data_IF_319920795791
#
_entry.id   IF_319920795791
#
_cell.length_a   1.000
_cell.length_b   1.000
_cell.length_c   1.000
_cell.angle_alpha   90.00
_cell.angle_beta   90.00
_cell.angle_gamma   90.00
#
_symmetry.space_group_name_H-M   'P 1'
#
loop_
_entity.id
_entity.type
_entity.pdbx_description
1 polymer ?
#
# COMPACT_ATOMS: atom_id res chain seq x y z
N UNK A 1 -32.56 22.26 42.35
CA UNK A 1 -32.86 22.36 43.03
C UNK A 1 -33.30 20.60 43.00
N UNK A 2 -32.58 20.05 43.94
CA UNK A 2 -32.50 19.52 45.42
C UNK A 2 -33.95 18.67 45.56
N UNK A 3 -33.95 17.53 45.86
CA UNK A 3 -33.36 16.14 46.67
C UNK A 3 -34.12 14.88 46.81
N UNK A 4 -33.72 13.92 47.23
CA UNK A 4 -34.16 12.38 47.80
C UNK A 4 -33.72 11.02 46.56
N UNK A 5 -32.58 10.63 46.96
CA UNK A 5 -31.84 9.98 47.24
C UNK A 5 -33.24 8.66 48.03
N UNK A 6 -33.30 7.65 47.15
CA UNK A 6 -34.08 6.54 47.79
C UNK A 6 -32.67 5.10 46.58
N UNK A 7 -32.01 4.37 47.70
CA UNK A 7 -32.30 3.40 48.16
C UNK A 7 -32.37 2.22 46.78
N UNK A 8 -31.36 1.21 46.65
CA UNK A 8 -31.07 0.17 46.12
C UNK A 8 -29.55 -0.23 46.20
N UNK A 9 -29.59 -0.26 46.94
CA UNK A 9 -28.79 -1.61 47.89
C UNK A 9 -28.40 -2.62 47.67
N UNK A 10 -27.02 -2.34 46.70
CA UNK A 10 -26.67 -3.77 45.80
C UNK A 10 -25.68 -4.44 46.90
N UNK A 11 -26.03 -5.58 47.71
CA UNK A 11 -25.23 -6.43 48.67
C UNK A 11 -24.69 -7.10 47.87
N UNK A 12 -23.34 -7.15 47.71
CA UNK A 12 -22.47 -7.97 46.76
C UNK A 12 -21.52 -8.69 47.96
N UNK A 13 -22.05 -9.50 48.18
CA UNK A 13 -21.34 -10.44 49.21
C UNK A 13 -19.91 -10.86 49.63
N UNK A 14 -19.49 -10.59 50.77
CA UNK A 14 -18.44 -11.46 50.99
C UNK A 14 -18.53 -12.93 50.89
N UNK A 15 -17.92 -13.47 50.68
CA UNK A 15 -17.45 -14.95 50.73
C UNK A 15 -16.64 -15.40 49.81
N UNK A 16 -15.22 -15.76 50.04
CA UNK A 16 -14.04 -15.97 49.13
C UNK A 16 -13.01 -15.56 49.50
N UNK A 17 -12.67 -16.47 50.87
CA UNK A 17 -10.87 -16.43 51.20
C UNK A 17 -10.72 -17.73 51.09
N UNK A 18 -9.20 -17.83 50.66
CA UNK A 18 -8.08 -18.85 50.81
C UNK A 18 -7.98 -20.06 49.97
N UNK A 19 -7.53 -20.14 48.29
CA UNK A 19 -6.75 -20.95 48.03
C UNK A 19 -5.73 -19.83 47.13
N UNK A 20 -5.66 -18.34 47.32
CA UNK A 20 -4.42 -17.88 46.36
C UNK A 20 -2.79 -17.83 46.90
N UNK A 21 -2.29 -19.35 47.09
CA UNK A 21 -1.30 -19.55 47.54
C UNK A 21 -0.54 -20.52 47.25
N UNK A 22 -0.06 -21.06 46.25
CA UNK A 22 0.26 -21.96 45.95
C UNK A 22 1.13 -22.15 44.65
N UNK A 23 2.23 -21.06 44.13
CA UNK A 23 3.23 -21.86 42.93
C UNK A 23 4.04 -20.40 43.40
N UNK A 24 5.28 -20.84 43.73
CA UNK A 24 6.68 -19.50 43.16
C UNK A 24 6.95 -19.42 42.83
N UNK A 25 6.37 -19.24 41.09
CA UNK A 25 7.44 -20.09 39.79
C UNK A 25 6.30 -18.84 38.75
N UNK A 26 6.10 -17.87 38.81
CA UNK A 26 5.58 -16.62 37.97
C UNK A 26 6.59 -16.08 37.85
N UNK A 27 7.93 -16.48 37.15
CA UNK A 27 8.56 -15.21 36.82
C UNK A 27 8.35 -14.30 35.99
N UNK A 28 9.16 -13.11 36.06
CA UNK A 28 8.95 -11.57 35.11
C UNK A 28 8.08 -12.43 34.14
N UNK A 29 7.23 -11.58 33.91
CA UNK A 29 6.26 -11.30 32.34
C UNK A 29 6.40 -10.28 31.83
N UNK A 30 7.83 -10.78 30.92
CA UNK A 30 8.64 -10.14 29.86
C UNK A 30 8.05 -10.20 28.74
N UNK A 31 7.10 -11.20 27.80
CA UNK A 31 6.34 -11.18 26.62
C UNK A 31 5.55 -9.81 26.45
N UNK A 32 4.83 -9.41 27.22
CA UNK A 32 3.61 -8.62 26.70
C UNK A 32 4.44 -6.97 26.57
N UNK A 33 5.54 -6.96 26.86
CA UNK A 33 6.21 -5.34 26.41
C UNK A 33 6.64 -5.53 24.85
N UNK A 34 6.99 -6.60 24.41
CA UNK A 34 8.11 -6.40 22.84
C UNK A 34 6.69 -6.98 22.31
N UNK A 35 5.45 -7.44 22.37
CA UNK A 35 4.55 -7.48 21.86
C UNK A 35 3.58 -6.45 21.23
N UNK A 36 3.08 -5.34 22.47
CA UNK A 36 2.54 -4.51 22.32
C UNK A 36 3.52 -3.73 21.74
N UNK A 37 4.51 -3.60 21.73
CA UNK A 37 5.74 -2.39 20.78
C UNK A 37 5.39 -2.92 19.79
N UNK A 38 4.99 -4.02 18.83
CA UNK A 38 4.72 -4.68 17.55
C UNK A 38 3.46 -4.24 17.13
N UNK A 39 2.14 -4.73 17.87
CA UNK A 39 1.21 -3.87 17.95
C UNK A 39 1.30 -1.92 17.33
N UNK A 40 1.84 -1.27 18.69
CA UNK A 40 2.13 -0.19 18.58
C UNK A 40 2.73 0.30 16.85
N UNK A 41 3.23 -0.26 16.37
CA UNK A 41 4.27 -0.33 15.04
C UNK A 41 3.33 -0.53 13.94
N UNK A 42 2.50 -1.40 13.73
CA UNK A 42 0.97 -1.32 13.55
C UNK A 42 0.28 -0.55 13.19
N UNK A 43 -0.39 0.23 14.06
CA UNK A 43 -0.88 1.26 14.39
C UNK A 43 -0.61 2.28 13.93
N UNK A 44 0.77 2.35 14.27
CA UNK A 44 1.95 3.77 13.45
C UNK A 44 1.77 3.38 11.88
N UNK A 45 1.31 2.46 11.37
CA UNK A 45 1.74 2.12 9.62
C UNK A 45 2.91 1.73 9.69
N UNK A 46 3.88 1.45 10.52
CA UNK A 46 5.24 1.21 10.47
C UNK A 46 5.47 -0.25 10.07
N UNK A 47 4.92 -0.52 9.22
CA UNK A 47 4.86 -2.24 9.01
C UNK A 47 6.13 -2.99 9.08
N UNK A 48 7.18 -2.55 8.38
CA UNK A 48 8.14 -2.66 8.29
C UNK A 48 9.32 -3.36 9.62
N UNK A 49 8.68 -1.92 10.24
CA UNK A 49 9.35 -2.42 11.61
C UNK A 49 8.85 -3.12 12.90
N UNK A 50 7.16 -3.55 12.43
CA UNK A 50 6.20 -4.19 13.14
C UNK A 50 6.59 -5.63 12.64
N UNK A 51 6.92 -6.24 11.64
CA UNK A 51 7.57 -7.17 10.86
C UNK A 51 9.02 -7.67 11.88
N UNK A 52 9.71 -6.87 12.09
CA UNK A 52 10.91 -7.16 12.79
C UNK A 52 10.72 -7.14 14.40
N UNK A 53 9.55 -6.74 14.91
CA UNK A 53 9.53 -6.43 15.94
C UNK A 53 8.41 -7.96 16.27
N UNK A 54 8.01 -8.13 15.21
CA UNK A 54 7.45 -9.73 15.70
C UNK A 54 8.24 -11.14 15.99
N UNK A 55 8.86 -10.41 14.67
CA UNK A 55 10.13 -12.03 14.02
C UNK A 55 10.70 -11.97 15.32
N UNK A 56 11.45 -10.47 16.52
CA UNK A 56 11.91 -10.17 17.11
C UNK A 56 11.41 -11.28 18.87
N UNK A 57 9.94 -10.74 18.86
CA UNK A 57 9.33 -11.75 19.92
C UNK A 57 9.14 -13.40 19.10
N UNK A 58 9.01 -13.89 18.26
CA UNK A 58 8.76 -15.25 18.13
C UNK A 58 10.48 -15.80 17.82
N UNK A 59 11.28 -15.21 17.86
CA UNK A 59 12.86 -15.66 18.40
C UNK A 59 12.90 -15.81 19.78
N UNK A 60 12.38 -15.00 20.90
CA UNK A 60 12.27 -14.60 21.92
C UNK A 60 11.68 -15.60 23.06
N UNK A 61 10.34 -15.81 22.26
CA UNK A 61 9.49 -16.71 23.16
C UNK A 61 8.35 -17.52 22.07
N UNK A 62 9.45 -18.72 22.08
CA UNK A 62 9.26 -20.19 21.22
C UNK A 62 7.60 -20.59 21.44
N UNK A 63 7.74 -20.96 23.06
CA UNK A 63 6.43 -21.65 23.85
C UNK A 63 5.86 -20.52 24.65
N UNK A 64 5.66 -19.37 23.86
CA UNK A 64 4.33 -18.50 24.83
C UNK A 64 3.02 -18.44 24.05
N UNK A 65 2.13 -18.77 24.69
CA UNK A 65 1.07 -18.47 24.47
C UNK A 65 0.33 -17.63 23.66
N UNK A 66 1.14 -16.41 23.26
CA UNK A 66 0.60 -15.73 22.63
C UNK A 66 1.63 -15.55 20.69
N UNK A 67 2.21 -16.58 20.54
CA UNK A 67 3.23 -17.39 19.63
C UNK A 67 2.16 -17.15 18.51
N UNK A 68 1.35 -18.02 18.42
CA UNK A 68 0.33 -18.31 17.29
C UNK A 68 -0.50 -17.05 16.54
N UNK A 69 -1.11 -16.14 17.53
CA UNK A 69 -1.65 -14.29 17.39
C UNK A 69 -0.17 -13.66 16.48
N UNK A 70 0.94 -13.58 16.94
CA UNK A 70 2.19 -12.96 16.70
C UNK A 70 2.76 -13.24 15.46
N UNK A 71 2.20 -14.83 14.74
CA UNK A 71 2.78 -15.24 13.33
C UNK A 71 1.78 -14.76 12.00
N UNK A 72 0.56 -15.11 13.04
CA UNK A 72 -0.72 -14.18 12.55
C UNK A 72 -0.35 -12.78 12.15
N UNK A 73 -0.14 -11.74 12.93
CA UNK A 73 0.15 -10.09 12.84
C UNK A 73 1.00 -9.87 12.16
N UNK A 74 2.18 -10.68 12.07
CA UNK A 74 3.46 -11.00 11.64
C UNK A 74 3.18 -10.97 9.95
N UNK A 75 2.59 -11.52 9.48
CA UNK A 75 1.99 -12.34 8.36
C UNK A 75 1.23 -10.88 7.65
N UNK A 76 0.24 -10.69 8.71
CA UNK A 76 -0.47 -9.46 7.86
C UNK A 76 0.06 -8.25 7.82
N UNK A 77 0.95 -7.83 8.77
CA UNK A 77 1.79 -6.66 8.33
C UNK A 77 3.17 -7.14 7.12
N UNK A 78 3.13 -8.06 7.02
CA UNK A 78 4.33 -8.20 5.97
C UNK A 78 4.06 -8.28 4.26
N UNK A 79 2.53 -9.13 4.77
CA UNK A 79 1.50 -8.70 3.13
C UNK A 79 1.19 -7.20 2.95
N UNK A 80 1.46 -6.26 4.03
CA UNK A 80 0.79 -4.79 3.79
C UNK A 80 2.23 -4.68 3.23
N UNK A 81 3.46 -4.71 3.37
CA UNK A 81 4.64 -4.30 3.49
C UNK A 81 4.61 -4.27 1.57
N UNK A 82 4.20 -6.22 1.51
CA UNK A 82 4.56 -6.26 0.07
C UNK A 82 3.71 -6.03 -1.23
N UNK A 83 2.24 -5.22 -0.51
CA UNK A 83 1.32 -4.49 -1.07
C UNK A 83 2.05 -2.94 -1.65
N UNK A 84 2.29 -2.72 -0.51
CA UNK A 84 3.01 -1.49 -1.15
C UNK A 84 4.06 -1.31 -2.14
N UNK A 85 5.17 -2.23 -1.80
CA UNK A 85 6.04 -2.83 -3.08
C UNK A 85 5.59 -3.09 -4.12
N UNK A 86 4.74 -3.80 -4.68
CA UNK A 86 3.94 -3.83 -5.64
C UNK A 86 3.15 -2.89 -6.08
N UNK A 87 2.48 -1.48 -5.29
CA UNK A 87 1.64 -1.22 -5.62
C UNK A 87 2.66 0.50 -6.07
N UNK A 88 4.19 0.65 -5.59
CA UNK A 88 4.92 1.34 -6.33
C UNK A 88 5.38 1.01 -7.36
N UNK A 89 5.07 -0.21 -7.49
CA UNK A 89 5.78 -0.52 -8.96
C UNK A 89 5.22 -0.31 -10.40
N UNK A 90 3.55 -0.70 -9.79
CA UNK A 90 2.74 -0.14 -10.59
C UNK A 90 2.28 1.11 -10.79
N UNK A 91 3.16 1.83 -9.92
CA UNK A 91 2.91 3.04 -10.30
C UNK A 91 3.88 3.73 -11.06
N UNK A 92 4.96 3.37 -10.86
CA UNK A 92 6.20 3.33 -11.75
C UNK A 92 5.93 3.05 -13.35
N UNK A 93 5.32 1.78 -13.36
CA UNK A 93 4.99 1.17 -14.74
C UNK A 93 3.92 2.25 -15.58
N UNK A 94 2.86 2.47 -14.53
CA UNK A 94 1.56 3.67 -15.54
C UNK A 94 3.15 4.47 -15.84
N UNK A 95 3.89 5.26 -15.30
CA UNK A 95 4.46 6.80 -15.42
C UNK A 95 4.93 6.65 -16.51
N UNK A 96 5.79 5.44 -17.02
CA UNK A 96 6.42 4.51 -18.35
C UNK A 96 5.47 4.75 -18.81
N UNK A 97 4.40 3.95 -19.35
CA UNK A 97 2.95 3.97 -20.20
C UNK A 97 2.77 5.75 -20.72
N UNK A 98 2.50 5.99 -20.14
CA UNK A 98 1.96 7.66 -20.18
C UNK A 98 3.35 8.31 -21.03
N UNK A 99 4.52 8.09 -20.66
CA UNK A 99 5.72 8.56 -21.29
C UNK A 99 5.42 8.09 -22.93
N UNK A 100 4.90 6.91 -22.64
CA UNK A 100 5.52 5.93 -23.99
C UNK A 100 4.21 6.83 -25.10
N UNK A 101 3.45 6.95 -24.53
CA UNK A 101 1.78 7.53 -25.27
C UNK A 101 2.30 8.61 -25.78
N UNK A 102 3.07 9.61 -24.84
CA UNK A 102 2.95 10.76 -24.76
C UNK A 102 4.04 10.96 -26.48
N UNK A 103 5.05 10.31 -25.86
CA UNK A 103 6.07 10.15 -27.45
C UNK A 103 5.76 9.65 -28.77
N UNK A 104 4.78 8.59 -28.66
CA UNK A 104 4.18 7.97 -30.06
C UNK A 104 2.93 9.18 -30.59
N UNK A 105 2.19 10.03 -28.91
CA UNK A 105 1.29 11.03 -30.09
C UNK A 105 2.48 12.00 -30.85
N UNK A 106 3.35 12.54 -30.54
CA UNK A 106 4.41 13.74 -30.73
C UNK A 106 5.02 12.72 -32.23
N UNK A 107 5.02 11.63 -32.29
CA UNK A 107 5.46 10.71 -33.44
C UNK A 107 4.25 10.84 -34.34
N UNK A 108 3.00 10.75 -34.12
CA UNK A 108 2.07 10.96 -34.88
C UNK A 108 1.33 12.36 -35.26
N UNK A 109 1.86 13.04 -34.41
CA UNK A 109 1.29 14.79 -34.87
C UNK A 109 2.55 15.04 -35.98
N UNK A 110 3.80 14.66 -36.16
CA UNK A 110 4.87 14.41 -36.93
C UNK A 110 4.59 13.97 -38.07
N UNK A 111 4.08 12.95 -38.51
CA UNK A 111 4.02 11.74 -39.29
C UNK A 111 2.65 12.70 -39.75
N UNK A 112 1.42 12.97 -39.42
CA UNK A 112 0.60 14.06 -39.79
C UNK A 112 0.66 15.15 -40.36
N UNK A 113 1.77 15.99 -40.06
CA UNK A 113 2.30 17.10 -40.47
C UNK A 113 2.97 16.98 -41.89
N UNK A 114 3.89 16.20 -42.02
CA UNK A 114 4.78 15.21 -43.02
C UNK A 114 3.78 14.44 -44.36
N UNK A 115 2.64 13.57 -44.03
CA UNK A 115 1.73 13.48 -45.15
C UNK A 115 1.26 14.84 -45.50
N UNK A 116 0.75 15.63 -45.09
CA UNK A 116 0.22 16.69 -44.91
C UNK A 116 1.64 18.13 -46.46
N UNK A 117 2.63 17.55 -46.06
CA UNK A 117 3.54 18.18 -46.61
C UNK A 117 3.52 17.46 -48.13
N UNK A 118 3.65 15.96 -47.94
CA UNK A 118 3.82 15.01 -49.38
C UNK A 118 2.70 15.58 -49.86
N UNK A 119 1.13 15.68 -49.42
CA UNK A 119 -0.24 16.11 -50.10
C UNK A 119 0.24 17.08 -51.33
N UNK A 120 0.72 18.08 -50.29
CA UNK A 120 0.75 19.98 -51.28
C UNK A 120 2.10 19.49 -52.47
N UNK A 121 3.15 18.68 -52.68
CA UNK A 121 4.08 18.66 -53.01
C UNK A 121 3.59 18.15 -54.27
N UNK A 122 2.99 17.34 -54.03
CA UNK A 122 1.92 16.00 -55.14
C UNK A 122 1.02 16.96 -55.98
N UNK A 123 0.52 17.82 -55.43
CA UNK A 123 -0.32 19.09 -55.83
C UNK A 123 0.68 19.80 -57.09
N UNK A 124 1.52 20.56 -56.52
CA UNK A 124 2.43 21.47 -57.01
C UNK A 124 2.84 20.64 -58.24
N UNK A 125 3.79 19.37 -58.24
CA UNK A 125 3.86 18.48 -59.59
C UNK A 125 2.78 18.10 -60.11
N UNK A 126 1.91 17.66 -60.12
CA UNK A 126 0.27 17.95 -60.87
C UNK A 126 0.14 19.25 -61.92
N UNK A 127 0.17 20.00 -61.25
CA UNK A 127 0.17 21.32 -61.76
C UNK A 127 0.88 21.69 -62.56
N UNK A 128 2.60 21.25 -62.05
CA UNK A 128 3.77 21.90 -62.94
C UNK A 128 3.33 20.92 -64.69
N UNK A 129 2.97 19.57 -64.47
CA UNK A 129 2.64 18.38 -65.38
C UNK A 129 1.95 19.21 -66.55
N UNK A 130 0.75 19.62 -65.88
CA UNK A 130 -0.56 20.32 -66.19
C UNK A 130 -0.05 21.57 -67.31
N UNK A 131 1.18 22.26 -67.07
CA UNK A 131 1.34 23.68 -67.39
C UNK A 131 2.55 23.09 -68.40
N UNK A 132 3.10 22.07 -68.21
CA UNK A 132 4.07 21.60 -69.55
C UNK A 132 3.23 20.29 -70.68
N UNK A 133 2.45 19.89 -70.61
CA UNK A 133 1.41 19.73 -71.12
C UNK A 133 0.67 20.83 -72.28
N UNK A 134 0.47 21.58 -71.34
CA UNK A 134 -0.23 23.02 -72.20
C UNK A 134 1.08 24.12 -73.23
N UNK A 135 1.94 23.63 -72.64
CA UNK A 135 3.33 24.15 -73.54
C UNK A 135 3.84 23.36 -74.49
N UNK A 136 3.51 22.09 -74.56
CA UNK A 136 4.02 21.08 -75.72
C UNK A 136 3.29 21.11 -76.58
N UNK A 137 1.93 21.44 -76.58
CA UNK A 137 0.60 21.04 -77.64
C UNK A 137 0.65 22.61 -77.97
N UNK A 138 1.36 23.80 -78.14
CA UNK A 138 1.76 24.85 -78.87
C UNK A 138 3.09 24.63 -79.90
#
# INVERSE_FOLDING_TARGET
>A
MNRLTALALVLVFAGGCTSAQGWPFVGPSAPPALLARADRLVEQGSYEAAVAAYDEFLARHVDDGAVPRARMSRGAAAAVVAARAELAKLKQESAKLNQEIARLNEELVKREADLTKVREDLERLKQIDLLLEKRGKK
#
